data_IF_957866847290
#
_entry.id   IF_957866847290
#
_cell.length_a   1.000
_cell.length_b   1.000
_cell.length_c   1.000
_cell.angle_alpha   90.00
_cell.angle_beta   90.00
_cell.angle_gamma   90.00
#
_symmetry.space_group_name_H-M   'P 1'
#
loop_
_entity.id
_entity.type
_entity.pdbx_description
1 polymer ?
#
# COMPACT_ATOMS: atom_id res chain seq x y z
N UNK A 1 -50.58 27.15 -24.36
CA UNK A 1 -50.33 27.60 -23.03
C UNK A 1 -51.15 28.03 -22.21
N UNK A 2 -51.66 27.20 -21.32
CA UNK A 2 -50.84 27.51 -19.67
C UNK A 2 -50.12 26.01 -19.66
N UNK A 3 -48.84 25.79 -18.56
CA UNK A 3 -48.56 26.83 -17.34
C UNK A 3 -48.22 25.87 -16.50
N UNK A 4 -47.29 25.02 -16.42
CA UNK A 4 -46.62 24.27 -15.84
C UNK A 4 -46.66 24.66 -14.40
N UNK A 5 -47.51 24.15 -13.13
CA UNK A 5 -47.31 24.00 -11.91
C UNK A 5 -46.21 23.13 -11.42
N UNK A 6 -45.25 24.07 -10.84
CA UNK A 6 -44.28 23.20 -10.23
C UNK A 6 -44.70 24.44 -9.25
N UNK A 7 -44.71 24.16 -8.16
CA UNK A 7 -43.57 24.47 -7.10
C UNK A 7 -43.47 23.62 -5.62
N UNK A 8 -42.66 23.48 -5.21
CA UNK A 8 -42.46 22.59 -3.77
C UNK A 8 -43.38 21.96 -3.15
N UNK A 9 -43.09 20.66 -2.95
CA UNK A 9 -44.26 19.45 -2.84
C UNK A 9 -45.25 19.99 -2.24
N UNK A 10 -46.06 18.47 -1.67
CA UNK A 10 -47.89 18.38 -1.94
C UNK A 10 -48.63 19.18 -0.77
N UNK A 11 -47.28 19.84 0.48
CA UNK A 11 -48.08 20.03 1.61
C UNK A 11 -47.69 21.39 2.24
N UNK A 12 -47.28 22.21 1.29
CA UNK A 12 -46.72 23.63 1.51
C UNK A 12 -47.44 24.12 -0.10
N UNK A 13 -48.07 25.09 -0.37
CA UNK A 13 -48.53 25.31 -1.28
C UNK A 13 -47.90 27.15 -1.51
N UNK A 14 -47.27 27.43 -2.65
CA UNK A 14 -46.99 28.38 -3.19
C UNK A 14 -47.55 29.89 -2.75
N UNK A 15 -48.79 30.02 -2.22
CA UNK A 15 -49.45 30.94 -2.20
C UNK A 15 -49.18 31.55 -0.34
N UNK A 16 -48.23 31.30 0.20
CA UNK A 16 -47.60 31.84 1.69
C UNK A 16 -46.07 32.09 1.79
N UNK A 17 -45.75 31.63 0.75
CA UNK A 17 -44.08 32.54 0.53
C UNK A 17 -43.90 33.72 0.06
N UNK A 18 -43.46 35.12 1.08
CA UNK A 18 -42.97 36.31 0.92
C UNK A 18 -42.36 36.46 -0.18
N UNK A 19 -42.44 37.80 -1.13
CA UNK A 19 -41.82 37.80 -2.67
C UNK A 19 -39.94 38.11 -2.17
N UNK A 20 -40.14 38.71 -1.22
CA UNK A 20 -38.09 38.93 -0.35
C UNK A 20 -37.79 37.85 -0.20
N UNK A 21 -37.74 36.15 -0.18
CA UNK A 21 -37.09 35.27 -0.36
C UNK A 21 -36.29 34.65 -0.75
N UNK A 22 -36.20 35.26 -2.24
CA UNK A 22 -35.30 34.46 -3.78
C UNK A 22 -33.72 35.30 -3.38
N UNK A 23 -33.47 36.08 -2.38
CA UNK A 23 -32.25 36.53 -1.97
C UNK A 23 -31.94 35.86 -1.20
N UNK A 24 -32.01 34.89 -0.23
CA UNK A 24 -32.01 33.92 0.39
C UNK A 24 -31.74 32.87 -0.08
N UNK A 25 -31.58 32.34 -1.60
CA UNK A 25 -31.50 31.39 -1.68
C UNK A 25 -30.20 31.78 -2.99
N UNK A 26 -29.35 32.70 -2.47
CA UNK A 26 -28.10 33.06 -3.04
C UNK A 26 -27.55 33.12 -2.21
N UNK A 27 -25.90 32.19 -2.41
CA UNK A 27 -24.90 31.74 -1.77
C UNK A 27 -23.94 33.45 -1.75
N UNK A 28 -23.65 34.10 -0.71
CA UNK A 28 -23.21 35.51 -0.61
C UNK A 28 -21.97 35.62 -1.38
N UNK A 29 -22.51 36.71 -2.30
CA UNK A 29 -21.78 36.90 -3.48
C UNK A 29 -21.68 36.51 -4.81
N UNK A 30 -22.46 35.33 -4.90
CA UNK A 30 -23.84 35.00 -6.39
C UNK A 30 -24.53 35.60 -6.52
N UNK A 31 -24.04 35.61 -8.46
CA UNK A 31 -25.51 36.27 -9.01
C UNK A 31 -26.83 34.96 -8.97
N UNK A 32 -26.26 34.20 -9.30
CA UNK A 32 -27.46 32.69 -8.93
C UNK A 32 -28.13 32.43 -8.23
N UNK A 33 -29.49 32.44 -7.83
CA UNK A 33 -30.08 31.49 -7.09
C UNK A 33 -29.71 30.55 -7.70
N UNK A 34 -29.57 29.58 -6.01
CA UNK A 34 -28.97 28.16 -6.03
C UNK A 34 -28.32 27.83 -7.19
N UNK A 35 -27.44 28.58 -6.87
CA UNK A 35 -26.08 28.32 -7.62
C UNK A 35 -26.23 27.92 -9.23
N UNK A 36 -27.90 28.41 -9.95
CA UNK A 36 -27.92 27.86 -10.85
C UNK A 36 -28.60 26.32 -11.27
N UNK A 37 -28.55 25.73 -10.16
CA UNK A 37 -28.85 24.20 -9.87
C UNK A 37 -29.42 23.59 -8.95
N UNK A 38 -31.04 24.30 -9.13
CA UNK A 38 -31.61 24.02 -8.24
C UNK A 38 -32.89 25.31 -8.59
N UNK A 39 -34.08 24.90 -7.69
CA UNK A 39 -35.48 25.50 -7.41
C UNK A 39 -35.48 26.38 -6.49
N UNK A 40 -35.61 27.62 -5.90
CA UNK A 40 -35.75 28.46 -4.54
C UNK A 40 -37.27 28.53 -4.69
N UNK A 41 -37.38 27.98 -2.77
CA UNK A 41 -38.58 27.47 -2.46
C UNK A 41 -38.74 27.99 -0.97
N UNK A 42 -39.23 29.61 -1.29
CA UNK A 42 -39.72 29.59 0.15
C UNK A 42 -38.08 30.01 1.11
N UNK A 43 -37.12 30.45 0.76
CA UNK A 43 -35.94 30.89 1.17
C UNK A 43 -34.45 29.73 1.60
N UNK A 44 -35.08 28.27 0.97
CA UNK A 44 -34.98 27.18 0.58
C UNK A 44 -34.53 26.69 -0.89
N UNK A 45 -33.25 26.17 -1.02
CA UNK A 45 -33.09 25.33 -2.28
C UNK A 45 -33.53 24.09 -2.62
N UNK A 46 -34.33 23.93 -3.44
CA UNK A 46 -34.09 22.22 -3.95
C UNK A 46 -33.38 21.98 -4.95
N UNK A 47 -32.09 21.41 -4.73
CA UNK A 47 -31.67 20.67 -5.83
C UNK A 47 -31.48 20.23 -7.03
N UNK A 48 -31.38 20.04 -8.48
CA UNK A 48 -31.52 18.64 -8.90
C UNK A 48 -30.52 18.14 -8.86
N UNK A 49 -31.06 16.74 -8.70
CA UNK A 49 -29.63 15.40 -8.69
C UNK A 49 -28.70 15.67 -9.72
N UNK A 50 -27.59 15.32 -9.88
CA UNK A 50 -26.86 15.01 -8.63
C UNK A 50 -26.54 15.86 -7.64
N UNK A 51 -26.77 17.75 -7.44
CA UNK A 51 -26.50 18.46 -6.87
C UNK A 51 -26.85 18.47 -5.58
N UNK A 52 -26.18 18.97 -4.53
CA UNK A 52 -27.18 19.35 -3.00
C UNK A 52 -26.52 20.29 -2.17
N UNK A 53 -26.94 20.50 -1.60
CA UNK A 53 -25.84 21.80 -0.15
C UNK A 53 -26.83 22.88 -0.11
N UNK A 54 -26.58 23.73 0.71
CA UNK A 54 -27.98 24.46 1.11
C UNK A 54 -28.11 25.40 -0.23
N UNK A 55 -27.37 25.74 -1.14
CA UNK A 55 -27.81 26.22 -2.24
C UNK A 55 -26.96 25.81 -3.32
N UNK A 56 -27.31 24.32 -3.45
CA UNK A 56 -27.13 23.57 -4.51
C UNK A 56 -25.64 23.95 -4.93
N UNK A 57 -24.48 24.37 -4.01
CA UNK A 57 -23.20 24.66 -4.35
C UNK A 57 -22.19 23.56 -4.53
N UNK A 58 -22.65 22.21 -3.94
CA UNK A 58 -22.09 20.95 -4.28
C UNK A 58 -22.61 19.79 -5.17
N UNK A 59 -21.67 18.61 -5.58
CA UNK A 59 -21.95 17.82 -7.07
C UNK A 59 -21.58 16.54 -6.13
N UNK A 60 -22.45 15.59 -6.01
CA UNK A 60 -21.99 14.58 -5.48
C UNK A 60 -21.00 13.34 -6.61
N UNK A 61 -21.34 13.85 -7.64
CA UNK A 61 -20.77 13.29 -9.14
C UNK A 61 -18.89 13.81 -8.26
N UNK A 62 -18.90 14.76 -7.74
CA UNK A 62 -17.11 15.49 -7.96
C UNK A 62 -16.07 14.80 -6.42
N UNK A 63 -17.46 14.17 -5.99
CA UNK A 63 -16.79 13.54 -4.99
C UNK A 63 -15.41 12.43 -5.00
N UNK A 64 -14.31 12.46 -4.71
CA UNK A 64 -13.41 11.28 -4.74
C UNK A 64 -13.97 9.71 -4.56
N UNK A 65 -13.65 9.09 -5.76
CA UNK A 65 -13.96 7.50 -5.86
C UNK A 65 -12.68 6.99 -5.64
N UNK A 66 -12.65 5.62 -4.90
CA UNK A 66 -11.67 4.75 -4.95
C UNK A 66 -11.97 3.74 -6.27
N UNK A 67 -11.54 4.07 -7.39
CA UNK A 67 -11.71 3.03 -8.57
C UNK A 67 -10.72 1.92 -8.46
N UNK A 68 -10.47 0.89 -8.22
CA UNK A 68 -9.57 -0.28 -8.61
C UNK A 68 -9.09 -0.56 -9.94
N UNK A 69 -7.80 -0.08 -9.84
CA UNK A 69 -6.65 0.06 -11.18
C UNK A 69 -6.73 -1.43 -11.93
N UNK A 70 -8.08 -2.18 -11.51
CA UNK A 70 -8.04 -3.52 -12.41
C UNK A 70 -9.59 -4.02 -12.87
N UNK A 71 -9.03 -3.53 -13.96
CA UNK A 71 -10.43 -4.19 -15.03
C UNK A 71 -11.67 -3.33 -14.70
N UNK A 72 -11.53 -2.03 -14.97
CA UNK A 72 -13.06 -1.84 -15.86
C UNK A 72 -14.56 -2.35 -15.69
N UNK A 73 -14.55 -1.95 -14.51
CA UNK A 73 -16.22 -2.04 -13.39
C UNK A 73 -16.30 -0.37 -12.64
N UNK A 74 -16.81 0.14 -13.06
CA UNK A 74 -17.75 1.78 -13.08
C UNK A 74 -18.17 1.86 -11.69
N UNK A 75 -17.77 0.60 -10.61
CA UNK A 75 -18.17 1.20 -9.22
C UNK A 75 -17.56 1.22 -8.27
N UNK A 76 -17.15 2.12 -8.89
CA UNK A 76 -16.38 2.79 -7.27
C UNK A 76 -17.28 3.50 -6.28
N UNK A 77 -16.54 3.03 -5.51
CA UNK A 77 -17.48 3.34 -3.59
C UNK A 77 -16.72 5.02 -3.16
N UNK A 78 -17.55 5.94 -3.48
CA UNK A 78 -17.55 7.28 -2.98
C UNK A 78 -16.80 7.18 -1.20
N UNK A 79 -15.80 7.66 -0.95
CA UNK A 79 -15.08 8.02 -0.11
C UNK A 79 -14.47 6.76 0.48
N UNK A 80 -14.38 5.53 -0.31
CA UNK A 80 -13.71 4.59 0.15
C UNK A 80 -15.11 3.67 0.73
N UNK A 81 -16.34 4.14 1.28
CA UNK A 81 -17.41 3.62 1.90
C UNK A 81 -16.79 4.32 3.53
N UNK A 82 -15.91 4.51 3.58
CA UNK A 82 -15.16 4.86 5.03
C UNK A 82 -15.43 6.54 5.66
N UNK A 83 -16.37 7.08 4.88
CA UNK A 83 -16.37 8.69 5.14
C UNK A 83 -17.64 8.95 4.25
N UNK A 84 -17.62 10.59 4.68
CA UNK A 84 -19.37 11.05 3.69
C UNK A 84 -18.87 12.25 2.98
N UNK A 85 -19.20 12.01 1.77
CA UNK A 85 -18.88 13.36 1.07
C UNK A 85 -19.39 14.59 1.17
N UNK A 86 -19.08 15.89 1.14
CA UNK A 86 -18.84 16.87 1.92
C UNK A 86 -18.20 17.82 0.87
N UNK A 87 -19.24 18.30 0.06
CA UNK A 87 -19.07 19.16 -1.11
C UNK A 87 -17.49 19.12 -1.87
N UNK A 88 -17.94 18.15 -2.45
CA UNK A 88 -16.15 17.94 -3.39
C UNK A 88 -15.31 17.29 -2.65
N UNK A 89 -15.45 16.97 -1.34
CA UNK A 89 -14.20 16.47 -0.74
C UNK A 89 -14.92 15.56 0.37
N UNK A 90 -13.98 14.49 0.83
CA UNK A 90 -14.31 13.51 1.42
C UNK A 90 -14.10 13.45 3.20
N UNK A 91 -15.29 13.79 4.19
CA UNK A 91 -14.99 13.87 5.42
C UNK A 91 -15.00 12.36 6.16
N UNK A 92 -13.73 11.90 6.83
CA UNK A 92 -13.51 10.49 6.85
C UNK A 92 -14.09 9.90 7.85
N UNK A 93 -14.60 9.24 8.42
CA UNK A 93 -14.55 8.63 9.52
C UNK A 93 -13.42 8.21 10.56
N UNK A 94 -13.34 7.92 11.44
CA UNK A 94 -12.65 8.14 12.95
C UNK A 94 -11.39 6.71 12.10
N UNK A 95 -10.46 7.05 12.11
CA UNK A 95 -9.72 5.87 11.88
C UNK A 95 -9.14 5.58 10.24
N UNK A 96 -9.92 6.87 9.43
CA UNK A 96 -9.37 6.60 7.88
C UNK A 96 -9.00 8.32 7.94
N UNK A 97 -7.92 7.88 6.82
CA UNK A 97 -7.63 9.03 6.34
C UNK A 97 -7.48 9.68 4.52
N UNK A 98 -7.00 10.23 3.87
CA UNK A 98 -6.54 10.28 2.45
C UNK A 98 -8.15 11.25 1.80
N UNK A 99 -7.62 11.47 0.45
CA UNK A 99 -8.33 12.29 -0.21
C UNK A 99 -10.30 11.42 -0.55
N UNK A 100 -9.92 10.56 -0.20
CA UNK A 100 -11.24 9.62 -0.59
C UNK A 100 -11.18 8.51 0.82
N UNK A 101 -10.95 8.85 2.23
CA UNK A 101 -10.88 8.00 2.90
C UNK A 101 -10.19 6.43 2.78
N UNK A 102 -8.60 6.17 1.71
CA UNK A 102 -8.57 4.75 1.70
C UNK A 102 -7.60 4.49 2.26
N UNK A 103 -6.66 5.43 3.38
CA UNK A 103 -5.79 5.08 4.03
C UNK A 103 -6.38 4.63 5.81
N UNK A 104 -6.59 3.44 6.41
CA UNK A 104 -6.03 3.47 7.74
C UNK A 104 -5.50 4.82 8.79
N UNK A 105 -5.39 5.30 9.25
CA UNK A 105 -5.37 5.64 10.07
C UNK A 105 -4.54 5.36 11.33
N UNK A 106 -4.37 4.07 11.68
CA UNK A 106 -3.55 3.24 12.31
C UNK A 106 -2.51 2.84 11.87
N UNK A 107 -1.38 2.19 12.23
CA UNK A 107 -0.19 1.69 11.41
C UNK A 107 0.19 0.31 11.89
N UNK A 108 -1.10 -0.07 12.66
CA UNK A 108 -1.48 -1.58 13.23
C UNK A 108 -1.23 -2.95 11.64
N UNK A 109 -1.58 -2.23 10.45
CA UNK A 109 -0.69 -3.44 9.70
C UNK A 109 0.99 -3.14 9.16
N UNK A 110 1.59 -2.33 9.97
CA UNK A 110 2.83 -2.22 9.87
C UNK A 110 3.66 -2.12 10.79
N UNK A 111 3.17 -2.60 12.00
CA UNK A 111 3.44 -2.72 13.35
C UNK A 111 4.31 -4.48 13.76
N UNK A 112 5.78 -4.50 13.34
CA UNK A 112 6.24 -5.46 13.79
C UNK A 112 5.81 -6.27 15.76
N UNK A 113 6.32 -7.54 15.58
CA UNK A 113 6.35 -8.07 17.18
C UNK A 113 6.51 -7.35 18.22
N UNK A 114 7.67 -6.75 18.12
CA UNK A 114 8.51 -6.14 19.17
C UNK A 114 8.03 -5.01 19.10
N UNK A 115 6.93 -3.98 18.10
CA UNK A 115 6.05 -3.02 18.78
C UNK A 115 7.14 -1.76 17.73
N UNK A 116 7.78 -2.25 16.93
CA UNK A 116 8.51 -1.17 15.85
C UNK A 116 7.08 -0.89 14.57
N UNK A 117 7.89 -0.10 13.84
CA UNK A 117 6.74 0.05 12.43
C UNK A 117 7.71 -0.32 11.33
N UNK A 118 7.59 -0.84 10.75
CA UNK A 118 8.33 -1.84 9.30
C UNK A 118 9.83 -2.41 9.89
N UNK A 119 10.17 -2.54 11.10
CA UNK A 119 10.98 -3.03 11.28
C UNK A 119 12.14 -1.96 11.87
N UNK A 120 11.76 -0.95 11.71
CA UNK A 120 12.58 0.04 12.07
C UNK A 120 13.19 0.51 11.07
N UNK A 121 13.05 -0.21 9.67
CA UNK A 121 13.70 -0.22 8.12
C UNK A 121 12.88 0.71 7.19
N UNK A 122 11.69 1.19 7.51
CA UNK A 122 11.34 1.93 6.61
C UNK A 122 10.10 3.24 7.30
N UNK A 123 9.28 3.21 6.25
CA UNK A 123 8.02 4.28 7.02
C UNK A 123 6.45 3.59 6.41
N UNK A 124 5.80 3.81 7.10
CA UNK A 124 4.52 3.27 7.45
C UNK A 124 2.95 4.30 6.14
N UNK A 125 2.99 3.98 4.86
CA UNK A 125 2.13 4.74 4.14
C UNK A 125 0.98 4.43 4.40
N UNK A 126 0.09 4.52 4.66
CA UNK A 126 -1.36 3.74 4.19
C UNK A 126 -1.86 2.61 4.61
N UNK A 127 -0.51 2.30 5.74
CA UNK A 127 -0.98 0.57 6.53
C UNK A 127 -0.23 -0.09 5.41
N UNK A 128 0.84 0.00 4.84
CA UNK A 128 1.93 -0.47 4.04
C UNK A 128 3.43 0.52 4.39
N UNK A 129 4.45 -0.76 4.31
CA UNK A 129 5.74 -0.54 5.05
C UNK A 129 5.98 0.04 3.05
N UNK A 130 7.01 1.38 3.32
CA UNK A 130 7.90 1.77 2.55
C UNK A 130 9.47 1.58 2.87
N UNK A 131 9.85 0.65 2.71
CA UNK A 131 11.58 -0.03 2.75
C UNK A 131 12.37 1.07 2.82
N UNK A 132 13.65 1.29 3.38
CA UNK A 132 14.55 2.05 2.83
C UNK A 132 15.36 1.20 1.82
N UNK A 133 16.46 1.81 1.04
CA UNK A 133 17.05 1.34 0.04
C UNK A 133 17.60 -0.53 0.13
N UNK A 134 18.08 -0.42 1.47
CA UNK A 134 18.64 -1.51 1.85
C UNK A 134 17.89 -2.87 2.24
N UNK A 135 16.48 -3.10 2.50
CA UNK A 135 15.48 -3.73 2.54
C UNK A 135 14.66 -4.08 2.30
N UNK A 136 13.75 -5.23 1.99
CA UNK A 136 12.97 -5.88 1.86
C UNK A 136 11.54 -6.87 2.55
N UNK A 137 10.08 -6.92 1.75
CA UNK A 137 9.48 -7.89 2.84
C UNK A 137 8.35 -6.80 3.21
N UNK A 138 7.22 -7.12 3.70
CA UNK A 138 5.88 -6.41 3.70
C UNK A 138 6.42 -5.40 5.03
N UNK A 139 7.31 -5.53 5.87
CA UNK A 139 7.50 -4.88 7.32
C UNK A 139 9.03 -4.56 6.93
N UNK A 140 9.62 -4.82 6.14
CA UNK A 140 11.22 -4.58 5.76
C UNK A 140 12.06 -5.04 6.65
N UNK A 141 11.51 -6.42 7.45
CA UNK A 141 12.23 -7.41 7.80
C UNK A 141 13.52 -8.08 6.91
N UNK A 142 13.75 -8.26 5.85
CA UNK A 142 14.94 -8.50 5.13
C UNK A 142 15.81 -7.42 4.44
N UNK A 143 17.13 -7.51 4.97
CA UNK A 143 18.20 -6.64 4.76
C UNK A 143 18.59 -7.06 3.73
N UNK A 144 18.63 -6.32 2.58
CA UNK A 144 20.06 -6.18 1.02
C UNK A 144 21.00 -6.61 1.54
N UNK A 145 21.39 -6.75 3.02
CA UNK A 145 23.29 -6.90 3.16
C UNK A 145 23.31 -8.21 3.45
N UNK A 146 22.09 -9.00 3.26
CA UNK A 146 21.64 -10.65 3.09
C UNK A 146 23.26 -10.83 1.67
N UNK A 147 21.98 -10.17 0.71
CA UNK A 147 23.14 -10.53 -0.39
C UNK A 147 24.28 -9.84 -0.83
N UNK A 148 24.88 -9.02 0.09
CA UNK A 148 26.35 -8.47 0.69
C UNK A 148 26.94 -9.46 1.46
N UNK A 149 26.55 -10.25 2.74
CA UNK A 149 27.29 -10.87 3.18
C UNK A 149 27.03 -12.66 2.37
N UNK A 150 25.73 -12.67 1.60
CA UNK A 150 26.05 -14.28 0.48
C UNK A 150 27.44 -14.05 -0.27
N UNK A 151 27.54 -12.68 -0.97
CA UNK A 151 28.36 -12.54 -2.07
C UNK A 151 30.04 -12.45 -1.02
N UNK A 152 29.92 -12.57 0.05
CA UNK A 152 31.53 -12.35 0.41
C UNK A 152 31.32 -14.46 1.21
N UNK A 153 30.40 -14.43 1.86
CA UNK A 153 30.58 -16.27 2.09
C UNK A 153 30.33 -17.19 0.67
N UNK A 154 30.12 -16.88 -0.49
CA UNK A 154 30.04 -17.86 -1.48
C UNK A 154 31.24 -18.19 -1.94
N UNK A 155 32.26 -17.32 -2.16
CA UNK A 155 33.76 -17.86 -2.19
C UNK A 155 34.52 -19.08 -0.99
N UNK A 156 33.61 -18.85 0.34
CA UNK A 156 34.33 -20.29 0.89
C UNK A 156 33.24 -21.20 0.92
N UNK A 157 31.59 -21.13 0.58
CA UNK A 157 30.76 -22.09 0.81
C UNK A 157 31.17 -23.03 -1.03
N UNK A 158 32.06 -22.08 -1.89
CA UNK A 158 32.42 -22.65 -3.31
C UNK A 158 33.51 -23.58 -2.54
N UNK A 159 34.52 -22.95 -2.19
CA UNK A 159 35.82 -23.95 -1.83
C UNK A 159 35.20 -25.29 -0.77
N UNK A 160 34.54 -25.09 0.17
CA UNK A 160 34.01 -26.20 0.89
C UNK A 160 33.39 -27.08 -0.01
N UNK A 161 32.66 -26.69 -0.67
CA UNK A 161 31.87 -27.76 -1.64
C UNK A 161 32.51 -27.96 -3.36
N UNK A 162 33.55 -27.44 -3.52
CA UNK A 162 34.36 -28.04 -4.57
C UNK A 162 35.82 -28.77 -3.75
N UNK A 163 36.14 -28.98 -2.42
CA UNK A 163 36.87 -29.98 -2.12
C UNK A 163 38.61 -29.08 -2.36
N UNK A 164 38.78 -28.13 -2.92
CA UNK A 164 40.01 -28.02 -3.74
C UNK A 164 39.77 -26.21 -3.25
N UNK A 165 41.66 -25.97 -2.93
CA UNK A 165 42.18 -24.49 -2.66
C UNK A 165 42.26 -23.75 -3.77
N UNK A 166 40.96 -22.88 -4.17
CA UNK A 166 41.19 -22.01 -5.31
C UNK A 166 41.65 -20.95 -4.39
N UNK A 167 42.21 -19.85 -5.14
CA UNK A 167 43.33 -18.63 -4.73
C UNK A 167 42.54 -17.88 -3.90
N UNK A 168 41.39 -17.69 -3.90
CA UNK A 168 39.87 -17.16 -3.44
C UNK A 168 39.77 -17.62 -2.22
N UNK A 169 39.79 -18.40 -1.44
CA UNK A 169 39.65 -19.79 -0.46
C UNK A 169 40.49 -19.13 0.99
N UNK A 170 40.86 -17.78 0.65
CA UNK A 170 42.09 -17.10 2.23
C UNK A 170 41.77 -16.55 2.65
N UNK A 171 40.38 -16.26 3.15
CA UNK A 171 39.52 -15.14 3.98
C UNK A 171 38.28 -16.03 4.34
N UNK A 172 38.51 -17.16 4.91
CA UNK A 172 37.41 -18.09 5.91
C UNK A 172 37.39 -18.51 7.02
N UNK A 173 39.08 -17.95 7.62
CA UNK A 173 38.53 -18.54 8.97
C UNK A 173 37.78 -18.33 10.19
N UNK A 174 36.78 -17.49 9.65
CA UNK A 174 35.39 -17.08 10.64
C UNK A 174 34.25 -17.38 9.76
N UNK A 175 34.24 -18.93 8.94
CA UNK A 175 33.31 -19.24 8.48
C UNK A 175 33.10 -20.50 8.34
N UNK A 176 32.61 -21.56 9.04
CA UNK A 176 32.34 -22.79 9.03
C UNK A 176 31.01 -23.71 8.30
N UNK A 177 31.82 -24.12 7.52
CA UNK A 177 30.67 -24.39 6.23
C UNK A 177 29.96 -26.38 6.68
N UNK A 178 28.85 -26.19 7.09
CA UNK A 178 28.32 -27.90 7.05
C UNK A 178 27.64 -28.24 6.04
N UNK A 179 27.66 -29.42 5.89
CA UNK A 179 26.48 -30.24 4.47
C UNK A 179 25.33 -30.95 5.59
N UNK A 180 24.39 -30.38 5.11
CA UNK A 180 22.98 -30.79 5.29
C UNK A 180 22.29 -31.54 4.66
N UNK A 181 21.11 -32.43 4.92
CA UNK A 181 20.20 -32.86 3.72
C UNK A 181 19.52 -31.80 3.11
N UNK A 182 19.00 -31.18 4.46
CA UNK A 182 17.81 -29.77 3.70
C UNK A 182 18.08 -28.52 5.05
N UNK A 183 17.46 -27.56 4.38
CA UNK A 183 17.31 -26.24 4.43
C UNK A 183 16.34 -26.43 5.77
N UNK A 184 16.86 -25.23 6.82
CA UNK A 184 15.25 -24.76 7.76
C UNK A 184 14.56 -23.69 7.20
N UNK A 185 13.25 -23.99 7.40
CA UNK A 185 12.61 -22.49 6.64
C UNK A 185 12.60 -21.20 7.44
N UNK A 186 13.08 -20.89 8.71
CA UNK A 186 13.19 -20.14 10.02
C UNK A 186 14.78 -19.59 9.70
N UNK A 187 15.95 -19.69 8.61
CA UNK A 187 17.05 -19.29 8.32
C UNK A 187 17.31 -18.24 7.56
N UNK A 188 18.59 -17.78 7.59
CA UNK A 188 18.76 -16.87 6.07
C UNK A 188 18.81 -17.46 5.57
N UNK A 189 18.39 -17.24 4.15
CA UNK A 189 18.63 -18.18 2.83
C UNK A 189 19.56 -17.27 2.01
N UNK A 190 20.33 -17.93 1.46
CA UNK A 190 21.33 -17.33 0.32
C UNK A 190 20.98 -17.98 -0.69
N UNK A 191 20.63 -17.44 -2.28
CA UNK A 191 20.35 -18.44 -3.68
C UNK A 191 21.01 -16.87 -4.63
N UNK A 192 22.01 -18.32 -5.47
CA UNK A 192 22.88 -17.14 -6.14
C UNK A 192 23.11 -18.15 -7.49
N UNK A 193 23.29 -17.67 -8.28
CA UNK A 193 24.14 -18.12 -9.33
C UNK A 193 25.54 -18.07 -9.33
N UNK A 194 26.19 -19.69 -9.70
CA UNK A 194 27.39 -19.81 -10.27
C UNK A 194 27.55 -20.72 -11.20
N UNK A 195 28.25 -20.26 -12.36
CA UNK A 195 28.75 -20.83 -13.48
C UNK A 195 27.55 -21.66 -14.09
N UNK A 196 26.25 -20.74 -14.29
CA UNK A 196 24.98 -21.30 -14.57
C UNK A 196 24.08 -22.40 -13.75
N UNK A 197 24.47 -22.92 -12.32
CA UNK A 197 23.72 -23.65 -11.26
C UNK A 197 23.44 -22.25 -10.17
N UNK A 198 22.47 -22.98 -9.87
CA UNK A 198 21.59 -22.28 -8.35
C UNK A 198 22.43 -22.55 -7.33
N UNK A 199 23.20 -21.99 -6.80
CA UNK A 199 23.56 -21.99 -5.42
C UNK A 199 22.75 -21.69 -4.36
N UNK A 200 22.18 -22.54 -3.00
CA UNK A 200 21.69 -22.69 -2.28
C UNK A 200 21.94 -22.43 -0.76
N UNK A 201 21.81 -21.94 0.29
CA UNK A 201 23.02 -22.12 1.57
C UNK A 201 22.57 -21.82 2.46
N UNK A 202 21.97 -21.72 3.88
CA UNK A 202 21.93 -20.65 4.66
C UNK A 202 22.74 -20.08 5.75
N UNK A 203 22.56 -19.32 6.27
CA UNK A 203 23.90 -18.78 7.06
C UNK A 203 23.21 -18.03 8.65
N UNK A 204 23.90 -18.08 9.59
CA UNK A 204 23.55 -18.11 10.84
C UNK A 204 24.95 -17.46 11.32
N UNK A 205 24.65 -15.94 12.69
CA UNK A 205 25.28 -15.73 13.13
C UNK A 205 25.55 -16.36 14.28
N UNK A 206 27.13 -16.85 14.63
CA UNK A 206 27.59 -17.33 15.89
C UNK A 206 28.36 -16.60 16.92
N UNK A 207 29.02 -16.77 18.26
CA UNK A 207 29.17 -16.34 19.02
C UNK A 207 30.90 -15.74 18.65
N UNK A 208 31.09 -14.44 18.93
CA UNK A 208 32.41 -14.13 18.39
C UNK A 208 32.90 -13.55 17.34
N UNK A 209 31.58 -13.08 16.02
CA UNK A 209 31.30 -12.80 14.97
C UNK A 209 31.69 -13.78 13.94
N UNK A 210 31.48 -15.33 14.50
CA UNK A 210 31.87 -16.26 13.23
C UNK A 210 30.39 -16.39 12.63
N UNK A 211 30.42 -17.15 11.16
CA UNK A 211 28.94 -17.97 10.74
C UNK A 211 29.45 -19.60 10.35
N UNK A 212 27.91 -19.76 10.81
CA UNK A 212 27.87 -21.23 10.18
C UNK A 212 26.72 -20.98 9.20
N UNK A 213 27.73 -21.68 7.88
CA UNK A 213 27.02 -21.77 6.79
C UNK A 213 26.54 -23.36 6.89
N UNK A 214 25.20 -23.44 6.37
CA UNK A 214 24.80 -24.43 6.13
C UNK A 214 24.13 -24.91 4.51
N UNK A 215 24.71 -26.08 3.84
CA UNK A 215 24.85 -26.11 2.47
C UNK A 215 23.95 -27.36 2.27
N UNK A 216 22.89 -27.52 1.28
CA UNK A 216 22.39 -29.28 1.37
C UNK A 216 24.20 -29.86 0.11
N UNK A 217 23.88 -31.19 0.67
CA UNK A 217 24.72 -31.60 -0.02
C UNK A 217 24.33 -32.29 -1.75
N UNK A 218 22.99 -32.25 -2.33
CA UNK A 218 22.40 -31.89 -3.11
C UNK A 218 22.84 -30.95 -4.10
N UNK A 219 23.58 -29.85 -3.68
CA UNK A 219 23.91 -28.32 -4.40
C UNK A 219 25.86 -29.16 -4.76
N UNK A 220 26.32 -29.43 -3.95
CA UNK A 220 27.59 -29.46 -3.98
C UNK A 220 27.64 -31.04 -4.83
N UNK A 221 27.26 -31.73 -5.14
CA UNK A 221 27.20 -32.91 -6.38
C UNK A 221 27.03 -32.58 -7.62
N UNK A 222 26.16 -31.50 -7.86
CA UNK A 222 25.51 -30.65 -8.89
C UNK A 222 27.15 -29.76 -9.36
N UNK A 223 27.81 -29.16 -8.21
CA UNK A 223 29.16 -28.16 -8.61
C UNK A 223 30.32 -28.79 -8.69
N UNK A 224 30.70 -30.27 -8.46
CA UNK A 224 31.74 -30.98 -8.33
C UNK A 224 31.68 -31.96 -10.08
N UNK A 225 30.40 -32.02 -10.62
CA UNK A 225 29.87 -33.01 -11.41
C UNK A 225 29.09 -32.11 -12.12
N UNK A 226 29.65 -31.52 -13.40
CA UNK A 226 28.73 -30.69 -14.25
C UNK A 226 27.17 -31.32 -14.90
N UNK A 227 26.13 -30.98 -13.87
CA UNK A 227 25.00 -31.30 -14.16
C UNK A 227 23.71 -29.99 -13.79
N UNK A 228 23.90 -29.03 -14.23
CA UNK A 228 22.55 -28.33 -13.94
C UNK A 228 21.71 -28.29 -14.83
N UNK A 229 20.97 -29.53 -14.35
CA UNK A 229 19.68 -29.59 -15.28
C UNK A 229 18.68 -28.28 -15.82
N UNK A 230 18.20 -28.04 -16.32
CA UNK A 230 17.43 -27.25 -17.18
C UNK A 230 15.98 -28.06 -16.95
#
# INVERSE_FOLDING_TARGET
MPGVASPCSPELSAEDCPDDDELQCRLGGDELTCSGRGECCCGQCLCQLPYFGTFCECNSDLCPMLVPLTYGLHDGVVCSGSGSCSCSSCECDAGFTGPACECPSHDGRCRDQDGGLCNNHGTCHCGRCECFSSYLGELCEQSLYSAGLCEELKPCVLCSALGRPLPQCRTCDLITVELTTELQPSQKLCRMVHSGCLLRYSYEAAEEGQFLVAVPASVVSNVLGVYCNK
#
